data_IF_863916544314
#
_entry.id   IF_863916544314
#
_cell.length_a   1.000
_cell.length_b   1.000
_cell.length_c   1.000
_cell.angle_alpha   90.00
_cell.angle_beta   90.00
_cell.angle_gamma   90.00
#
_symmetry.space_group_name_H-M   'P 1'
#
loop_
_entity.id
_entity.type
_entity.pdbx_description
1 polymer ?
#
# COMPACT_ATOMS: atom_id res chain seq x y z
N UNK A 1 18.33 -7.12 19.37
CA UNK A 1 16.84 -6.59 19.53
C UNK A 1 16.43 -5.59 20.62
N UNK A 2 15.97 -4.31 20.01
CA UNK A 2 15.71 -2.93 21.10
C UNK A 2 14.88 -3.81 22.36
N UNK A 3 15.06 -3.28 23.70
CA UNK A 3 14.49 -3.96 24.90
C UNK A 3 13.16 -3.67 25.10
N UNK A 4 12.42 -3.00 24.31
CA UNK A 4 11.28 -2.24 24.50
C UNK A 4 9.68 -2.34 23.50
N UNK A 5 10.22 -3.47 22.18
CA UNK A 5 9.39 -4.08 21.36
C UNK A 5 8.40 -5.25 21.91
N UNK A 6 7.71 -5.19 22.49
CA UNK A 6 6.18 -5.70 22.88
C UNK A 6 5.96 -6.46 21.53
N UNK A 7 6.05 -7.86 21.68
CA UNK A 7 5.82 -8.72 20.38
C UNK A 7 4.29 -8.40 20.43
N UNK A 8 3.75 -8.35 19.44
CA UNK A 8 2.61 -8.33 18.79
C UNK A 8 2.40 -9.31 18.07
N UNK A 9 1.22 -10.05 18.27
CA UNK A 9 0.67 -11.42 17.77
C UNK A 9 -0.14 -10.77 16.51
N UNK A 10 -0.49 -11.81 15.77
CA UNK A 10 -1.55 -11.73 14.15
C UNK A 10 -2.92 -11.40 15.14
N UNK A 11 -3.01 -11.98 15.80
CA UNK A 11 -4.78 -11.77 16.91
C UNK A 11 -4.92 -10.16 17.38
N UNK A 12 -3.83 -9.54 17.89
CA UNK A 12 -3.74 -8.63 18.62
C UNK A 12 -3.79 -7.13 17.45
N UNK A 13 -2.89 -7.50 15.85
CA UNK A 13 -3.51 -6.21 15.22
C UNK A 13 -4.37 -6.71 14.80
N UNK A 14 -5.09 -7.92 14.34
CA UNK A 14 -6.25 -8.36 14.07
C UNK A 14 -7.30 -7.55 15.13
N UNK A 15 -6.96 -7.89 16.21
CA UNK A 15 -8.69 -7.45 16.77
C UNK A 15 -8.50 -5.79 17.02
N UNK A 16 -6.91 -5.22 17.03
CA UNK A 16 -6.93 -3.77 16.95
C UNK A 16 -7.56 -3.18 15.89
N UNK A 17 -7.62 -3.53 14.43
CA UNK A 17 -8.03 -3.76 13.36
C UNK A 17 -9.55 -3.35 13.27
N UNK A 18 -9.94 -4.30 13.59
CA UNK A 18 -11.46 -4.64 13.76
C UNK A 18 -12.47 -3.25 15.15
N UNK A 19 -11.42 -3.20 16.37
CA UNK A 19 -11.63 -2.26 17.16
C UNK A 19 -11.75 -0.57 16.66
N UNK A 20 -10.99 -0.48 15.87
CA UNK A 20 -10.47 0.75 14.70
C UNK A 20 -11.72 0.36 14.40
N UNK A 21 -12.15 0.28 13.22
CA UNK A 21 -13.13 0.36 12.32
C UNK A 21 -14.74 0.19 13.02
N UNK A 22 -14.50 -0.66 14.64
CA UNK A 22 -15.85 -0.76 15.46
C UNK A 22 -16.00 0.41 15.65
N UNK A 23 -15.11 1.68 15.93
CA UNK A 23 -15.33 2.63 16.51
C UNK A 23 -15.32 3.85 15.79
N UNK A 24 -14.80 4.08 13.93
CA UNK A 24 -15.53 4.65 13.24
C UNK A 24 -16.95 4.88 12.84
N UNK A 25 -17.85 4.58 13.49
CA UNK A 25 -19.26 5.10 13.16
C UNK A 25 -19.61 4.52 12.07
N UNK A 26 -18.85 3.48 11.65
CA UNK A 26 -19.06 3.24 9.64
C UNK A 26 -20.25 2.05 10.00
N UNK A 27 -20.53 2.02 10.57
CA UNK A 27 -21.95 0.69 10.58
C UNK A 27 -21.79 -0.44 10.30
N UNK A 28 -20.60 -0.95 10.47
CA UNK A 28 -20.49 -2.88 9.85
C UNK A 28 -20.51 -3.85 10.89
N UNK A 29 -21.44 -4.47 10.97
CA UNK A 29 -21.63 -5.20 11.95
C UNK A 29 -21.23 -6.56 11.82
N UNK A 30 -20.97 -7.01 10.09
CA UNK A 30 -20.66 -8.06 9.37
C UNK A 30 -19.66 -8.27 8.25
N UNK A 31 -18.20 -7.73 8.92
CA UNK A 31 -17.35 -6.97 8.15
C UNK A 31 -15.88 -8.38 7.98
N UNK A 32 -15.41 -8.90 7.33
CA UNK A 32 -14.21 -9.24 6.92
C UNK A 32 -12.86 -8.31 7.35
N UNK A 33 -11.75 -8.51 8.29
CA UNK A 33 -10.51 -7.82 8.09
C UNK A 33 -10.40 -6.81 6.84
N UNK A 34 -10.04 -7.66 5.89
CA UNK A 34 -9.82 -7.22 4.73
C UNK A 34 -10.87 -6.14 4.09
N UNK A 35 -12.29 -6.46 4.36
CA UNK A 35 -13.46 -5.43 3.97
C UNK A 35 -13.15 -4.60 4.64
N UNK A 36 -12.71 -4.05 5.87
CA UNK A 36 -12.36 -3.18 6.79
C UNK A 36 -11.23 -2.61 6.67
N UNK A 37 -9.97 -2.96 6.49
CA UNK A 37 -9.14 -2.01 5.59
C UNK A 37 -9.21 -1.71 4.24
N UNK A 38 -10.10 -2.39 3.27
CA UNK A 38 -10.30 -1.57 2.38
C UNK A 38 -10.85 -0.04 2.12
N UNK A 39 -11.59 -0.27 3.52
CA UNK A 39 -12.71 0.87 3.60
C UNK A 39 -11.44 1.71 4.20
N UNK A 40 -10.56 1.86 5.13
CA UNK A 40 -9.82 2.59 5.79
C UNK A 40 -9.17 3.06 4.95
N UNK A 41 -9.01 2.68 3.58
CA UNK A 41 -7.65 3.53 2.74
C UNK A 41 -9.20 3.99 1.44
N UNK A 42 -10.24 3.30 1.19
CA UNK A 42 -11.13 4.36 0.41
C UNK A 42 -12.05 5.20 0.96
N UNK A 43 -12.53 5.35 1.99
CA UNK A 43 -13.37 6.10 2.46
C UNK A 43 -12.34 7.54 2.99
N UNK A 44 -12.82 8.85 3.02
CA UNK A 44 -11.79 9.57 3.14
C UNK A 44 -12.78 10.83 4.02
N UNK A 45 -13.88 10.47 4.67
CA UNK A 45 -15.24 11.05 5.14
C UNK A 45 -14.66 11.19 6.80
N UNK A 46 -14.15 9.90 7.10
CA UNK A 46 -14.10 9.48 8.63
C UNK A 46 -13.02 9.68 9.02
N UNK A 47 -13.27 10.98 10.08
CA UNK A 47 -12.24 11.57 10.45
C UNK A 47 -11.39 11.06 11.88
N UNK A 48 -11.31 9.51 11.98
CA UNK A 48 -10.24 9.14 12.88
C UNK A 48 -9.46 7.71 12.33
N UNK A 49 -8.21 8.12 11.93
CA UNK A 49 -7.48 6.95 11.65
C UNK A 49 -6.82 7.33 10.16
N UNK A 50 -7.92 7.67 9.13
CA UNK A 50 -7.60 7.33 7.41
C UNK A 50 -6.44 8.06 7.36
N UNK A 51 -6.58 9.84 8.04
CA UNK A 51 -5.64 10.53 7.20
C UNK A 51 -4.41 10.30 7.57
N UNK A 52 -4.23 9.47 8.59
CA UNK A 52 -2.91 8.80 9.17
C UNK A 52 -2.19 7.90 8.05
N UNK A 53 -2.72 6.38 7.61
CA UNK A 53 -2.42 6.27 7.17
C UNK A 53 -2.48 6.36 5.58
N UNK A 54 -3.07 7.52 4.64
CA UNK A 54 -3.25 7.82 3.62
C UNK A 54 -1.79 8.72 3.47
N UNK A 55 -1.28 9.57 4.58
CA UNK A 55 -0.59 10.37 4.75
C UNK A 55 0.84 9.64 4.99
N UNK A 56 0.96 8.18 5.77
CA UNK A 56 1.71 7.35 5.50
C UNK A 56 2.35 6.41 4.43
N UNK A 57 1.18 6.53 3.67
CA UNK A 57 1.19 5.78 1.81
C UNK A 57 1.99 7.26 0.94
N UNK A 58 1.37 8.36 1.15
CA UNK A 58 2.26 9.31 0.56
C UNK A 58 3.37 10.25 0.87
N UNK A 59 3.85 9.70 2.16
CA UNK A 59 4.87 10.10 2.50
C UNK A 59 6.12 9.01 2.57
N UNK A 60 5.88 7.97 2.09
CA UNK A 60 6.84 6.59 2.35
C UNK A 60 6.38 5.69 1.26
N UNK A 61 5.69 5.95 0.21
CA UNK A 61 5.69 5.08 -0.84
C UNK A 61 5.57 6.06 -2.09
N UNK A 62 6.42 5.89 -3.12
CA UNK A 62 6.29 6.18 -4.51
C UNK A 62 5.41 7.02 -5.25
N UNK A 63 4.34 7.42 -4.63
CA UNK A 63 3.44 8.38 -4.97
C UNK A 63 3.49 9.90 -4.93
N UNK A 64 5.06 10.24 -4.51
CA UNK A 64 5.47 11.45 -4.82
C UNK A 64 4.58 12.03 -5.96
N UNK A 65 4.16 11.54 -6.58
CA UNK A 65 3.95 12.26 -8.07
C UNK A 65 2.81 11.71 -8.38
N UNK A 66 2.40 10.77 -7.99
CA UNK A 66 0.66 10.39 -8.10
C UNK A 66 -0.34 11.57 -7.74
N UNK A 67 -1.09 11.71 -8.87
CA UNK A 67 -2.13 12.75 -8.34
C UNK A 67 -3.47 12.00 -8.21
N UNK A 68 -3.25 11.76 -6.89
CA UNK A 68 -4.27 11.38 -5.79
C UNK A 68 -5.10 12.52 -5.22
N UNK A 69 -6.18 12.80 -5.49
CA UNK A 69 -6.96 14.23 -5.48
C UNK A 69 -6.85 13.73 -3.66
N UNK A 70 -6.62 15.11 -3.46
CA UNK A 70 -6.21 15.66 -1.98
C UNK A 70 -7.77 15.83 -1.64
N UNK A 71 -7.86 15.43 0.14
CA UNK A 71 -9.08 15.72 0.53
C UNK A 71 -9.73 17.00 0.67
N UNK A 72 -9.07 17.51 -0.63
CA UNK A 72 -9.35 19.78 -0.41
C UNK A 72 -10.22 19.48 -2.08
N UNK A 73 -9.21 18.37 -3.10
CA UNK A 73 -9.89 18.19 -4.62
C UNK A 73 -11.52 17.12 -4.23
N UNK A 74 -11.42 16.31 -3.45
CA UNK A 74 -12.76 15.62 -3.80
C UNK A 74 -13.87 16.38 -3.71
N UNK A 75 -14.76 16.16 -4.72
CA UNK A 75 -16.43 16.78 -4.44
C UNK A 75 -16.56 16.12 -3.36
N UNK A 76 -17.99 16.12 -3.08
CA UNK A 76 -18.76 16.07 -1.04
C UNK A 76 -19.08 14.32 -1.79
N UNK A 77 -18.93 13.06 -1.08
CA UNK A 77 -19.34 11.77 -0.71
C UNK A 77 -19.23 11.01 -1.79
N UNK A 78 -20.39 11.21 -2.78
CA UNK A 78 -20.23 10.34 -4.26
C UNK A 78 -19.78 10.23 -5.39
N UNK A 79 -19.01 11.41 -5.68
CA UNK A 79 -18.20 11.19 -6.77
C UNK A 79 -16.74 11.43 -6.21
N UNK A 80 -16.09 11.17 -4.87
CA UNK A 80 -14.83 11.43 -4.26
C UNK A 80 -15.04 9.51 -4.18
N UNK A 81 -15.52 8.96 -3.95
CA UNK A 81 -16.33 7.48 -4.06
C UNK A 81 -15.47 6.78 -5.46
N UNK A 82 -16.39 7.19 -6.58
CA UNK A 82 -15.99 7.31 -8.11
C UNK A 82 -14.10 7.27 -8.27
N UNK A 83 -14.07 8.46 -7.82
CA UNK A 83 -12.24 8.73 -8.33
C UNK A 83 -11.77 7.43 -7.19
N UNK A 84 -12.07 7.44 -6.54
CA UNK A 84 -11.43 5.94 -5.43
C UNK A 84 -11.88 4.34 -5.73
N UNK A 85 -13.09 4.35 -6.31
CA UNK A 85 -13.03 2.76 -6.84
C UNK A 85 -12.30 2.65 -8.24
N UNK A 86 -11.20 3.47 -8.32
CA UNK A 86 -10.29 2.68 -8.89
C UNK A 86 -8.55 1.79 -7.86
N UNK A 87 -8.72 2.46 -6.30
CA UNK A 87 -7.94 1.53 -6.22
C UNK A 87 -8.57 0.19 -5.04
N UNK A 88 -8.07 -0.85 -5.71
CA UNK A 88 -8.13 -2.18 -4.54
C UNK A 88 -7.01 -2.35 -4.18
N UNK A 89 -7.12 -3.20 -2.84
CA UNK A 89 -6.49 -4.10 -2.09
C UNK A 89 -6.78 -5.37 -2.37
N UNK A 90 -5.71 -5.93 -3.07
CA UNK A 90 -6.01 -7.80 -3.16
C UNK A 90 -4.99 -8.32 -1.96
N UNK A 91 -5.53 -8.69 -0.64
CA UNK A 91 -4.81 -9.31 0.79
C UNK A 91 -4.26 -10.35 0.26
N UNK A 92 -2.87 -10.22 0.70
CA UNK A 92 -1.91 -11.56 0.90
C UNK A 92 -1.55 -11.89 2.45
N UNK A 93 -2.33 -11.46 3.26
CA UNK A 93 -1.81 -12.25 4.39
C UNK A 93 -1.49 -11.35 5.44
N UNK A 94 -1.29 -12.03 6.72
CA UNK A 94 -0.43 -11.60 7.86
C UNK A 94 0.83 -12.69 7.86
N UNK A 95 2.10 -11.63 8.14
CA UNK A 95 3.35 -11.98 8.68
C UNK A 95 4.00 -11.36 10.03
N UNK A 96 4.89 -12.27 10.65
CA UNK A 96 5.81 -11.42 11.96
C UNK A 96 6.87 -11.26 11.59
N UNK A 97 7.81 -10.03 11.71
CA UNK A 97 9.30 -10.12 11.98
C UNK A 97 9.88 -9.06 12.94
N UNK A 98 10.80 -10.49 13.51
CA UNK A 98 11.52 -9.86 14.55
C UNK A 98 10.30 -9.41 15.75
N UNK A 99 9.41 -9.84 15.97
CA UNK A 99 8.24 -9.60 16.46
C UNK A 99 7.20 -8.91 16.45
N UNK A 100 6.82 -8.08 15.43
CA UNK A 100 6.13 -7.39 14.67
C UNK A 100 5.40 -7.92 13.98
N UNK A 101 3.87 -7.75 14.15
CA UNK A 101 3.27 -8.65 12.99
C UNK A 101 2.35 -7.08 12.23
N UNK A 102 2.36 -7.66 10.56
CA UNK A 102 1.90 -6.61 9.92
C UNK A 102 0.88 -7.63 8.95
N UNK A 103 0.23 -7.01 8.13
CA UNK A 103 -1.11 -7.42 7.59
C UNK A 103 -0.59 -6.62 5.70
N UNK A 104 0.06 -7.46 4.78
CA UNK A 104 0.42 -7.45 3.94
C UNK A 104 -0.84 -7.51 2.62
N UNK A 105 -0.76 -6.78 1.63
CA UNK A 105 -1.64 -6.50 0.48
C UNK A 105 -0.96 -6.07 -0.66
N UNK A 106 -1.48 -6.15 -1.88
CA UNK A 106 -1.12 -5.52 -2.98
C UNK A 106 -2.00 -4.24 -3.72
N UNK A 107 -1.95 -2.98 -3.44
CA UNK A 107 -2.25 -1.70 -4.17
C UNK A 107 -2.20 -1.85 -5.35
N UNK A 108 -3.78 -1.85 -6.14
CA UNK A 108 -3.29 -2.11 -7.54
C UNK A 108 -4.50 -0.48 -7.93
N UNK A 109 -4.20 0.25 -9.11
CA UNK A 109 -5.80 1.02 -10.08
C UNK A 109 -6.16 -0.52 -10.87
N UNK A 110 -7.33 -0.36 -11.78
CA UNK A 110 -7.88 -0.97 -12.51
C UNK A 110 -6.49 -1.34 -13.86
N UNK A 111 -5.62 -0.23 -13.64
CA UNK A 111 -4.37 -0.30 -15.44
C UNK A 111 -3.24 -0.40 -14.87
N UNK A 112 -3.10 -0.04 -13.33
CA UNK A 112 -1.65 -0.42 -13.31
C UNK A 112 -1.67 -1.88 -12.31
N UNK A 113 0.32 -2.01 -12.31
CA UNK A 113 0.90 -2.66 -11.91
C UNK A 113 0.37 -2.54 -9.82
N UNK A 114 -0.02 -3.72 -9.75
CA UNK A 114 -0.38 -4.18 -8.08
C UNK A 114 1.40 -3.07 -7.45
N UNK A 115 1.05 -2.84 -6.11
CA UNK A 115 2.43 -2.62 -5.14
C UNK A 115 1.98 -2.83 -4.19
N UNK A 116 3.17 -3.70 -3.48
CA UNK A 116 2.78 -4.24 -2.28
C UNK A 116 2.79 -2.96 -1.00
N UNK A 117 1.98 -3.34 0.02
CA UNK A 117 1.85 -2.42 0.97
C UNK A 117 1.78 -3.43 2.62
N UNK A 118 1.98 -2.86 3.42
CA UNK A 118 2.02 -3.46 5.02
C UNK A 118 1.48 -2.10 5.26
N UNK A 119 0.11 -3.15 6.34
CA UNK A 119 -0.23 -2.68 7.62
C UNK A 119 -0.09 -2.69 8.92
N UNK A 120 0.19 -2.58 10.04
CA UNK A 120 0.92 -2.56 11.23
C UNK A 120 0.83 -1.29 12.11
N UNK A 121 0.47 -2.17 13.41
CA UNK A 121 0.94 -0.91 14.67
C UNK A 121 2.36 -0.80 14.82
N UNK A 122 2.53 1.00 14.82
CA UNK A 122 3.65 1.61 15.44
C UNK A 122 3.60 1.09 17.01
N UNK A 123 4.97 1.25 18.00
CA UNK A 123 4.89 1.20 19.66
C UNK A 123 4.21 2.49 20.00
N UNK A 124 3.60 3.11 19.65
CA UNK A 124 3.00 4.00 20.08
C UNK A 124 1.16 3.66 19.92
N UNK A 125 1.09 2.43 18.97
CA UNK A 125 -0.20 1.86 19.28
C UNK A 125 -1.09 2.37 18.10
N UNK A 126 -0.70 2.99 17.03
CA UNK A 126 -1.33 3.94 15.84
C UNK A 126 -1.10 2.93 14.40
N UNK A 127 -1.95 2.94 14.01
CA UNK A 127 -2.51 1.74 12.51
C UNK A 127 -1.57 2.97 11.86
N UNK A 128 -0.59 2.05 10.89
CA UNK A 128 0.60 2.71 10.31
C UNK A 128 0.16 1.90 8.75
N UNK A 129 0.82 2.57 7.57
CA UNK A 129 0.83 1.80 6.07
C UNK A 129 2.07 2.35 5.81
N UNK A 130 2.88 1.25 5.51
CA UNK A 130 4.00 1.51 4.44
C UNK A 130 4.16 0.75 3.02
N UNK A 131 4.65 1.43 1.99
CA UNK A 131 4.94 0.70 0.71
C UNK A 131 6.06 0.72 0.77
N UNK A 132 7.07 -0.22 0.38
CA UNK A 132 8.38 -0.69 0.17
C UNK A 132 8.82 0.45 -0.97
N UNK A 133 9.69 1.21 -1.05
CA UNK A 133 10.23 1.92 -2.32
C UNK A 133 11.07 1.00 -3.28
N UNK A 134 11.01 0.07 -2.72
CA UNK A 134 12.71 -1.11 -3.34
C UNK A 134 11.93 -2.18 -3.42
N UNK A 135 12.25 -2.99 -4.78
CA UNK A 135 11.38 -4.85 -4.46
C UNK A 135 10.35 -4.62 -5.13
N UNK A 136 9.72 -3.64 -5.23
CA UNK A 136 7.97 -3.26 -6.00
C UNK A 136 7.64 -2.90 -7.02
N UNK A 137 6.94 -2.72 -7.23
CA UNK A 137 5.94 -2.82 -9.39
C UNK A 137 6.38 -1.22 -9.12
N UNK A 138 7.31 -0.53 -9.14
CA UNK A 138 7.35 0.92 -9.88
C UNK A 138 8.73 0.90 -10.70
N UNK A 139 8.16 2.03 -10.81
CA UNK A 139 8.98 2.66 -12.86
C UNK A 139 10.47 3.68 -11.71
N UNK A 140 11.45 3.07 -11.86
CA UNK A 140 12.27 3.86 -11.14
C UNK A 140 12.60 4.38 -11.48
N UNK A 141 12.39 5.43 -12.72
CA UNK A 141 12.28 6.96 -13.55
C UNK A 141 11.77 7.71 -12.39
N UNK A 142 10.23 7.40 -12.64
CA UNK A 142 9.27 8.45 -12.14
C UNK A 142 8.93 8.06 -10.48
N UNK A 143 8.82 6.75 -10.13
CA UNK A 143 8.31 6.05 -9.13
C UNK A 143 6.84 5.87 -8.58
N UNK A 144 6.16 5.91 -9.38
CA UNK A 144 4.46 5.64 -10.04
C UNK A 144 4.40 4.02 -10.56
N UNK A 145 3.66 3.70 -10.45
CA UNK A 145 3.51 2.12 -10.46
C UNK A 145 3.13 2.16 -11.83
N UNK A 146 3.79 1.29 -12.23
CA UNK A 146 3.83 0.63 -14.20
C UNK A 146 2.46 1.07 -14.68
N UNK A 147 2.17 1.82 -15.81
CA UNK A 147 0.73 2.11 -16.37
C UNK A 147 0.44 3.39 -15.94
N UNK A 148 1.02 3.77 -15.57
CA UNK A 148 0.50 5.30 -14.90
C UNK A 148 1.10 6.42 -15.47
N UNK A 149 2.21 6.18 -16.39
CA UNK A 149 3.02 7.36 -17.06
C UNK A 149 3.63 6.55 -17.88
N UNK A 150 2.75 6.44 -19.36
CA UNK A 150 3.39 5.56 -20.21
C UNK A 150 4.31 6.33 -21.07
N UNK A 151 4.99 7.58 -20.76
CA UNK A 151 6.62 7.96 -21.55
C UNK A 151 7.32 7.82 -20.18
N UNK A 152 7.41 8.02 -19.45
CA UNK A 152 8.31 6.86 -18.39
C UNK A 152 8.12 5.75 -18.35
N UNK A 153 7.65 5.07 -18.72
CA UNK A 153 7.44 3.72 -18.54
C UNK A 153 7.80 3.24 -20.25
N UNK A 154 7.80 3.67 -21.44
CA UNK A 154 8.62 3.76 -21.94
C UNK A 154 9.79 3.95 -22.14
N UNK A 155 10.14 5.14 -21.74
CA UNK A 155 11.54 5.60 -21.47
C UNK A 155 12.30 4.67 -20.65
N UNK A 156 11.74 3.59 -19.59
CA UNK A 156 12.17 2.63 -19.07
C UNK A 156 12.66 1.26 -19.61
N UNK A 157 11.57 0.61 -20.78
CA UNK A 157 11.50 -0.25 -21.69
C UNK A 157 12.66 -0.15 -22.68
N UNK A 158 12.76 1.00 -22.90
CA UNK A 158 13.92 1.52 -24.26
C UNK A 158 15.21 1.55 -23.21
N UNK A 159 15.44 1.66 -22.01
CA UNK A 159 16.22 1.71 -21.32
C UNK A 159 17.18 0.72 -20.94
N UNK A 160 16.09 -0.74 -21.34
CA UNK A 160 16.27 -2.47 -21.33
C UNK A 160 16.70 -2.65 -22.79
N UNK A 161 16.37 -1.72 -23.51
CA UNK A 161 16.64 -2.81 -25.08
C UNK A 161 15.11 -3.06 -25.78
N UNK A 162 13.94 -2.74 -25.13
CA UNK A 162 12.73 -3.00 -25.91
C UNK A 162 12.57 -1.88 -26.78
N UNK A 163 11.59 -1.81 -27.54
CA UNK A 163 11.08 -0.97 -27.96
C UNK A 163 10.14 0.15 -27.41
N UNK A 164 9.37 -0.37 -26.67
CA UNK A 164 8.33 0.44 -25.86
C UNK A 164 8.02 -0.58 -24.27
N UNK A 165 7.38 -0.06 -23.75
CA UNK A 165 6.47 -0.85 -22.58
C UNK A 165 5.93 -1.98 -23.04
N UNK A 166 5.03 -1.62 -23.71
CA UNK A 166 4.01 -3.11 -24.38
C UNK A 166 4.69 -4.50 -25.02
N UNK A 167 6.28 -3.62 -25.69
CA UNK A 167 7.16 -4.94 -26.40
C UNK A 167 7.75 -5.56 -25.15
N UNK A 168 7.88 -5.18 -24.20
CA UNK A 168 8.42 -5.46 -22.63
C UNK A 168 7.16 -6.51 -22.23
N UNK A 169 6.45 -6.08 -21.77
CA UNK A 169 5.45 -7.00 -21.32
C UNK A 169 5.52 -8.18 -22.15
N UNK A 170 5.15 -7.93 -23.60
CA UNK A 170 4.51 -9.21 -24.37
C UNK A 170 5.80 -10.30 -24.45
N UNK A 171 6.77 -9.43 -25.00
CA UNK A 171 8.14 -10.48 -24.68
C UNK A 171 8.80 -10.58 -23.31
N UNK A 172 8.19 -10.12 -22.38
CA UNK A 172 8.57 -10.68 -21.00
C UNK A 172 7.25 -10.64 -19.91
N UNK A 173 6.82 -11.81 -19.95
CA UNK A 173 5.24 -11.88 -19.65
C UNK A 173 5.54 -12.01 -17.88
N UNK A 174 7.09 -12.52 -17.87
CA UNK A 174 7.16 -12.63 -16.36
C UNK A 174 7.85 -11.62 -15.38
N UNK A 175 8.38 -10.34 -16.67
CA UNK A 175 8.56 -9.46 -16.03
C UNK A 175 8.14 -8.07 -14.83
N UNK A 176 6.85 -8.61 -14.73
CA UNK A 176 6.19 -8.36 -13.32
C UNK A 176 7.04 -8.94 -11.96
N UNK A 177 6.69 -10.08 -12.00
CA UNK A 177 7.68 -10.82 -11.27
C UNK A 177 8.81 -10.38 -10.70
N UNK A 178 9.77 -10.13 -11.78
CA UNK A 178 10.98 -9.56 -11.33
C UNK A 178 11.30 -7.89 -10.77
N UNK A 179 10.24 -7.36 -11.25
CA UNK A 179 9.79 -6.25 -10.75
C UNK A 179 9.79 -6.58 -8.78
N UNK A 180 8.94 -7.38 -8.50
CA UNK A 180 9.20 -7.73 -6.92
C UNK A 180 10.35 -8.67 -6.46
N UNK A 181 10.94 -8.31 -5.64
CA UNK A 181 12.27 -8.90 -4.89
C UNK A 181 11.82 -8.67 -3.51
N UNK A 182 11.31 -10.00 -2.98
CA UNK A 182 10.68 -10.60 -1.74
C UNK A 182 11.18 -10.32 -0.77
N UNK A 183 13.23 -10.40 -1.54
CA UNK A 183 14.04 -10.28 0.27
C UNK A 183 14.26 -8.75 0.26
N UNK A 184 14.14 -7.97 -0.59
CA UNK A 184 14.52 -6.50 -0.87
C UNK A 184 13.29 -6.12 0.11
N UNK A 185 12.26 -6.26 -0.19
CA UNK A 185 10.72 -5.61 0.52
C UNK A 185 10.88 -5.97 1.76
N UNK A 186 11.28 -7.68 2.04
CA UNK A 186 12.19 -7.86 4.16
C UNK A 186 12.51 -6.84 4.43
N UNK A 187 13.68 -6.63 3.76
CA UNK A 187 14.81 -5.61 4.62
C UNK A 187 14.61 -4.55 4.36
N UNK A 188 13.38 -4.14 3.24
CA UNK A 188 12.97 -2.55 3.41
C UNK A 188 11.96 -2.62 4.86
N UNK A 189 10.93 -3.61 4.57
CA UNK A 189 10.34 -4.01 6.00
C UNK A 189 10.78 -3.67 7.68
N UNK A 190 11.81 -4.95 7.31
CA UNK A 190 12.97 -4.41 8.61
C UNK A 190 13.49 -3.19 8.94
N UNK A 191 14.32 -2.68 8.15
CA UNK A 191 14.49 -1.09 8.49
C UNK A 191 13.22 -0.34 9.03
N UNK A 192 11.89 -0.21 8.49
CA UNK A 192 10.87 0.50 9.16
C UNK A 192 10.63 0.03 10.09
N UNK A 193 10.38 -1.41 10.67
CA UNK A 193 9.66 -2.16 11.76
C UNK A 193 10.57 -2.19 12.91
N UNK A 194 12.26 -2.27 12.70
CA UNK A 194 13.02 -2.32 13.77
C UNK A 194 13.60 -1.31 14.26
N UNK A 195 13.84 -0.13 13.43
CA UNK A 195 14.11 1.22 13.52
C UNK A 195 13.33 2.25 13.97
N UNK A 196 13.20 2.50 15.60
CA UNK A 196 12.50 3.63 16.01
C UNK A 196 12.20 3.05 17.38
#
# INVERSE_FOLDING_TARGET
MPRYMKEQTVDELKAFITNLALKSDMGYEDETIEDMLMYMVTDVDSHIGMSGIIKDLYKDGGFENAEFPTPEDLPPTAKALEQWHYMKIEWAGFHTLEGRTFYGGFLSQDWTEPSFVAFYQDDKGVLRAYMPKKGNGFNPLNKLSFHDDNESDDKYARSKGFKDFEDMEQKHPAFIAELYDSEVIKQELLKRLVVR
#
